data_IF_461212038575
#
_entry.id   IF_461212038575
#
_cell.length_a   1.000
_cell.length_b   1.000
_cell.length_c   1.000
_cell.angle_alpha   90.00
_cell.angle_beta   90.00
_cell.angle_gamma   90.00
#
_symmetry.space_group_name_H-M   'P 1'
#
loop_
_entity.id
_entity.type
_entity.pdbx_description
1 polymer ?
#
# COMPACT_ATOMS: atom_id res chain seq x y z
N UNK A 1 -30.56 23.18 -7.80
CA UNK A 1 -29.77 22.58 -6.59
C UNK A 1 -30.49 23.35 -5.11
N UNK A 2 -30.95 22.56 -4.34
CA UNK A 2 -31.54 23.06 -2.95
C UNK A 2 -29.71 23.85 -2.53
N UNK A 3 -29.92 24.58 -1.75
CA UNK A 3 -29.26 25.12 -0.86
C UNK A 3 -28.31 23.64 0.19
N UNK A 4 -29.13 22.55 0.74
CA UNK A 4 -28.72 21.88 1.54
C UNK A 4 -27.99 21.08 0.93
N UNK A 5 -28.81 20.54 -0.14
CA UNK A 5 -27.88 19.51 -1.60
C UNK A 5 -26.02 20.02 -1.45
N UNK A 6 -26.48 21.42 -1.80
CA UNK A 6 -24.69 21.83 -1.61
C UNK A 6 -24.35 22.23 -0.30
N UNK A 7 -24.85 22.49 0.48
CA UNK A 7 -23.68 22.34 1.64
C UNK A 7 -23.33 20.65 2.11
N UNK A 8 -24.29 19.66 1.88
CA UNK A 8 -24.04 18.16 2.47
C UNK A 8 -22.59 17.87 1.48
N UNK A 9 -22.74 18.31 0.50
CA UNK A 9 -21.39 18.21 -1.01
C UNK A 9 -20.51 18.57 -0.51
N UNK A 10 -20.42 19.62 0.14
CA UNK A 10 -19.12 20.78 -0.02
C UNK A 10 -18.64 19.74 1.74
N UNK A 11 -19.34 19.04 2.63
CA UNK A 11 -19.32 18.41 4.15
C UNK A 11 -18.39 16.97 3.26
N UNK A 12 -19.12 16.41 1.34
CA UNK A 12 -18.58 15.26 1.66
C UNK A 12 -16.99 15.75 0.97
N UNK A 13 -16.69 16.85 0.35
CA UNK A 13 -15.18 16.84 -0.03
C UNK A 13 -14.47 17.63 0.78
N UNK A 14 -14.80 17.83 1.97
CA UNK A 14 -14.12 18.56 3.02
C UNK A 14 -13.44 16.75 3.44
N UNK A 15 -14.35 15.82 3.82
CA UNK A 15 -14.23 14.45 4.27
C UNK A 15 -12.83 13.79 3.55
N UNK A 16 -13.42 14.06 1.95
CA UNK A 16 -11.94 13.51 1.10
C UNK A 16 -10.99 14.34 0.86
N UNK A 17 -10.95 15.40 1.04
CA UNK A 17 -9.90 16.19 1.15
C UNK A 17 -8.79 15.28 2.14
N UNK A 18 -9.52 15.41 3.27
CA UNK A 18 -9.17 14.62 4.99
C UNK A 18 -8.95 13.24 4.51
N UNK A 19 -9.39 12.73 3.62
CA UNK A 19 -8.48 10.97 3.42
C UNK A 19 -7.60 11.00 2.51
N UNK A 20 -7.52 11.89 1.74
CA UNK A 20 -6.31 12.37 0.68
C UNK A 20 -4.91 12.38 1.58
N UNK A 21 -5.29 13.26 2.52
CA UNK A 21 -4.13 14.44 3.41
C UNK A 21 -3.76 12.83 4.17
N UNK A 22 -4.48 12.05 5.30
CA UNK A 22 -4.04 10.81 5.94
C UNK A 22 -3.47 9.79 5.09
N UNK A 23 -4.36 9.67 3.49
CA UNK A 23 -3.41 8.52 2.63
C UNK A 23 -2.06 8.65 2.31
N UNK A 24 -1.44 10.55 2.03
CA UNK A 24 -0.18 10.80 2.00
C UNK A 24 0.72 10.65 3.47
N UNK A 25 -0.09 10.58 4.23
CA UNK A 25 0.90 10.54 5.47
C UNK A 25 1.16 9.12 5.82
N UNK A 26 0.08 8.36 5.06
CA UNK A 26 0.24 7.03 5.69
C UNK A 26 0.92 6.48 4.59
N UNK A 27 1.32 6.80 3.46
CA UNK A 27 2.80 6.72 2.31
C UNK A 27 4.11 7.33 2.74
N UNK A 28 3.72 8.10 3.67
CA UNK A 28 5.35 8.87 4.42
C UNK A 28 5.71 7.54 5.58
N UNK A 29 4.53 6.88 6.15
CA UNK A 29 4.99 6.46 6.82
C UNK A 29 5.37 4.66 7.01
N UNK A 30 4.92 4.95 5.68
CA UNK A 30 5.15 3.42 5.03
C UNK A 30 6.91 3.43 4.97
N UNK A 31 7.25 4.60 4.25
CA UNK A 31 8.05 4.58 3.35
C UNK A 31 9.12 5.20 4.72
N UNK A 32 9.06 5.28 5.49
CA UNK A 32 10.07 4.97 6.62
C UNK A 32 10.11 3.49 7.52
N UNK A 33 9.08 3.11 7.79
CA UNK A 33 9.08 1.30 7.57
C UNK A 33 10.12 0.68 6.74
N UNK A 34 10.19 0.98 5.33
CA UNK A 34 11.15 0.69 4.36
C UNK A 34 12.30 0.71 5.04
N UNK A 35 12.86 1.84 5.11
CA UNK A 35 13.98 2.29 5.47
C UNK A 35 14.49 1.80 6.61
N UNK A 36 14.03 1.12 7.43
CA UNK A 36 14.01 0.53 9.06
C UNK A 36 14.56 -0.63 8.85
N UNK A 37 13.05 -1.06 7.83
CA UNK A 37 13.62 -2.63 7.07
C UNK A 37 14.90 -3.04 6.79
N UNK A 38 15.24 -2.43 5.61
CA UNK A 38 16.00 -2.43 5.00
C UNK A 38 17.40 -2.48 5.36
N UNK A 39 17.37 -1.33 6.91
CA UNK A 39 18.06 -1.23 7.52
C UNK A 39 19.08 -2.43 8.39
N UNK A 40 17.50 -2.94 8.90
CA UNK A 40 18.03 -4.22 9.63
C UNK A 40 18.23 -5.70 8.97
N UNK A 41 17.85 -5.75 7.24
CA UNK A 41 17.90 -6.78 6.85
C UNK A 41 16.39 -7.83 6.98
N UNK A 42 15.15 -7.46 7.41
CA UNK A 42 14.20 -7.75 7.65
C UNK A 42 13.25 -7.68 6.53
N UNK A 43 12.77 -9.06 6.29
CA UNK A 43 11.93 -9.44 5.17
C UNK A 43 10.65 -8.61 5.12
N UNK A 44 10.87 -7.43 3.60
CA UNK A 44 9.72 -6.59 3.49
C UNK A 44 8.34 -7.34 3.85
N UNK A 45 8.11 -8.62 3.40
CA UNK A 45 6.16 -9.16 3.59
C UNK A 45 6.53 -9.90 4.85
N UNK A 46 5.25 -9.41 5.69
CA UNK A 46 5.07 -10.54 6.65
C UNK A 46 3.35 -10.73 6.06
N UNK A 47 2.91 -11.84 6.18
CA UNK A 47 1.49 -11.81 5.82
C UNK A 47 0.63 -12.32 7.12
N UNK A 48 1.59 -12.74 7.93
CA UNK A 48 0.11 -12.80 9.47
C UNK A 48 -0.02 -11.55 9.53
N UNK A 49 0.87 -10.69 10.06
CA UNK A 49 0.80 -9.32 10.23
C UNK A 49 -0.06 -8.52 9.30
N UNK A 50 -0.30 -8.39 8.11
CA UNK A 50 -1.63 -7.99 7.34
C UNK A 50 -2.73 -8.35 7.96
N UNK A 51 -3.15 -9.88 7.91
CA UNK A 51 -4.35 -11.07 8.50
C UNK A 51 -4.90 -10.50 9.80
N UNK A 52 -3.84 -9.91 10.54
CA UNK A 52 -4.12 -9.51 11.74
C UNK A 52 -4.41 -8.12 12.20
N UNK A 53 -3.75 -7.16 11.51
CA UNK A 53 -3.91 -5.90 10.96
C UNK A 53 -5.67 -5.77 10.35
N UNK A 54 -5.94 -6.94 9.37
CA UNK A 54 -7.38 -6.50 8.86
C UNK A 54 -8.40 -7.27 9.75
N UNK A 55 -8.21 -8.23 9.83
CA UNK A 55 -9.12 -8.25 11.10
C UNK A 55 -9.64 -7.57 12.44
N UNK A 56 -8.27 -7.26 12.57
CA UNK A 56 -8.79 -5.98 13.80
C UNK A 56 -9.27 -4.86 12.97
N UNK A 57 -8.99 -4.16 12.05
CA UNK A 57 -10.08 -3.09 11.63
C UNK A 57 -11.62 -3.58 10.76
N UNK A 58 -11.86 -4.72 10.12
CA UNK A 58 -13.11 -5.59 9.98
C UNK A 58 -13.70 -5.13 11.74
N UNK A 59 -13.59 -5.64 12.78
CA UNK A 59 -14.05 -5.50 13.74
C UNK A 59 -14.27 -4.06 14.25
N UNK A 60 -13.61 -3.44 14.36
CA UNK A 60 -13.42 -1.46 14.33
C UNK A 60 -14.59 -1.13 13.24
N UNK A 61 -14.65 -2.00 11.94
CA UNK A 61 -15.95 -0.97 10.95
C UNK A 61 -17.24 -1.37 11.26
N UNK A 62 -17.27 -2.93 12.02
CA UNK A 62 -18.42 -2.99 12.57
C UNK A 62 -19.30 -2.50 13.71
N UNK A 63 -18.21 -2.40 14.68
CA UNK A 63 -18.57 -1.58 15.57
C UNK A 63 -18.81 0.14 15.14
N UNK A 64 -18.69 0.86 13.95
CA UNK A 64 -19.08 1.86 13.60
C UNK A 64 -19.87 1.81 12.62
N UNK A 65 -21.01 1.15 12.25
CA UNK A 65 -21.72 1.09 11.19
C UNK A 65 -20.77 1.24 10.08
N UNK A 66 -20.01 0.34 9.51
CA UNK A 66 -19.28 0.24 8.25
C UNK A 66 -19.01 -1.60 7.61
N UNK A 67 -19.33 -1.46 7.01
CA UNK A 67 -19.19 -2.72 6.26
C UNK A 67 -17.99 -2.77 5.85
N UNK A 68 -17.87 -4.19 6.85
CA UNK A 68 -16.18 -4.43 7.43
C UNK A 68 -15.69 -5.33 5.39
N UNK A 69 -16.18 -5.51 4.62
CA UNK A 69 -15.67 -6.19 3.58
C UNK A 69 -14.58 -4.59 2.83
N UNK A 70 -15.88 -3.44 2.90
CA UNK A 70 -15.38 -2.13 2.23
C UNK A 70 -14.39 -1.92 2.86
N UNK A 71 -14.14 -1.66 4.03
CA UNK A 71 -12.74 -1.78 4.78
C UNK A 71 -11.88 -2.12 4.63
N UNK A 72 -11.56 -3.54 4.03
CA UNK A 72 -10.97 -4.51 3.72
C UNK A 72 -10.41 -4.26 2.46
N UNK A 73 -11.23 -4.12 1.52
CA UNK A 73 -10.88 -3.75 0.19
C UNK A 73 -9.94 -2.28 0.09
N UNK A 74 -10.33 -1.55 0.33
CA UNK A 74 -9.64 -0.21 0.89
C UNK A 74 -8.52 -0.24 1.07
N UNK A 75 -8.32 -1.09 2.52
CA UNK A 75 -7.15 -1.24 3.24
C UNK A 75 -6.19 -2.55 2.04
N UNK A 76 -6.27 -3.32 1.66
CA UNK A 76 -5.86 -4.10 0.30
C UNK A 76 -5.19 -3.32 -0.69
N UNK A 77 -6.27 -2.74 -1.44
CA UNK A 77 -5.59 -1.69 -2.24
C UNK A 77 -4.50 -1.17 -1.68
N UNK A 78 -4.83 0.05 -0.51
CA UNK A 78 -3.72 1.01 0.10
C UNK A 78 -2.77 0.04 -0.05
N UNK A 79 -2.17 -1.01 0.45
CA UNK A 79 -1.14 -1.71 1.05
C UNK A 79 -0.38 -2.61 -0.50
N UNK A 80 -1.03 -2.58 -1.40
CA UNK A 80 -0.89 -2.74 -3.05
C UNK A 80 -0.08 -1.96 -3.38
N UNK A 81 -0.48 -0.40 -3.46
CA UNK A 81 0.42 0.64 -3.80
C UNK A 81 1.56 0.86 -2.56
N UNK A 82 1.39 0.56 -1.44
CA UNK A 82 2.86 1.37 -0.64
C UNK A 82 3.69 -0.18 -1.47
N UNK A 83 3.62 -1.31 -1.90
CA UNK A 83 4.63 -1.93 -2.13
C UNK A 83 5.36 -1.74 -3.25
N UNK A 84 4.25 -1.13 -4.42
CA UNK A 84 5.19 -0.69 -5.85
C UNK A 84 5.72 0.49 -4.96
N UNK A 85 5.74 1.32 -4.64
CA UNK A 85 6.32 2.44 -4.32
C UNK A 85 7.50 1.79 -3.42
N UNK A 86 7.60 0.97 -2.61
CA UNK A 86 8.93 0.46 -1.83
C UNK A 86 9.81 -0.46 -3.05
N UNK A 87 9.44 -1.11 -4.02
CA UNK A 87 10.35 -1.47 -4.82
C UNK A 87 10.85 -0.95 -5.78
N UNK A 88 10.53 0.33 -5.68
CA UNK A 88 10.91 1.21 -6.74
C UNK A 88 12.38 1.86 -5.77
N UNK A 89 12.30 1.51 -4.67
CA UNK A 89 14.01 2.28 -4.14
C UNK A 89 15.08 0.88 -4.18
N UNK A 90 14.79 0.48 -5.42
CA UNK A 90 16.11 -0.39 -6.22
C UNK A 90 16.49 -1.68 -5.36
N UNK A 91 16.88 -2.49 -6.01
CA UNK A 91 17.34 -3.78 -5.65
C UNK A 91 18.45 -3.51 -4.91
N UNK A 92 18.93 -3.60 -3.84
CA UNK A 92 19.98 -3.78 -2.84
C UNK A 92 21.03 -4.36 -4.25
N UNK A 93 22.58 -3.71 -4.75
CA UNK A 93 23.41 -4.83 -5.53
C UNK A 93 23.94 -5.66 -3.83
N UNK A 94 23.31 -6.59 -4.15
CA UNK A 94 23.84 -7.40 -2.79
C UNK A 94 26.03 -8.03 -2.79
N UNK A 95 26.24 -7.86 -4.22
CA UNK A 95 27.77 -7.89 -4.21
C UNK A 95 28.10 -6.55 -5.26
N UNK A 96 28.92 -5.72 -4.83
CA UNK A 96 29.53 -4.54 -5.82
C UNK A 96 30.33 -5.02 -6.84
N UNK A 97 30.92 -5.96 -7.04
CA UNK A 97 32.17 -6.94 -7.65
C UNK A 97 31.37 -7.77 -9.12
N UNK A 98 29.86 -7.46 -8.61
CA UNK A 98 29.08 -8.46 -9.67
C UNK A 98 29.68 -7.45 -11.14
N UNK A 99 30.00 -7.57 -11.93
CA UNK A 99 30.15 -7.72 -13.64
C UNK A 99 28.94 -7.58 -14.20
N UNK A 100 28.58 -6.84 -15.52
CA UNK A 100 27.21 -6.73 -16.41
C UNK A 100 26.62 -8.65 -16.39
N UNK A 101 25.39 -8.60 -16.14
CA UNK A 101 24.52 -9.31 -16.09
C UNK A 101 23.55 -9.46 -17.53
N UNK A 102 23.58 -10.31 -18.01
CA UNK A 102 23.13 -10.65 -19.23
C UNK A 102 21.71 -11.93 -18.78
N UNK A 103 20.46 -11.51 -18.72
CA UNK A 103 18.95 -12.55 -18.36
C UNK A 103 19.14 -12.36 -19.78
N UNK A 104 19.31 -13.96 -19.98
CA UNK A 104 18.07 -14.64 -21.58
C UNK A 104 17.36 -15.40 -20.98
N UNK A 105 15.82 -15.19 -21.08
CA UNK A 105 14.79 -15.91 -21.57
C UNK A 105 14.64 -16.46 -22.55
N UNK A 106 14.35 -17.53 -22.47
CA UNK A 106 13.94 -18.87 -23.24
C UNK A 106 11.69 -18.20 -23.45
N UNK A 107 11.60 -18.58 -24.87
CA UNK A 107 10.44 -18.75 -24.95
C UNK A 107 9.30 -19.88 -24.36
N UNK A 108 9.06 -19.79 -22.72
CA UNK A 108 8.71 -20.17 -21.74
C UNK A 108 7.11 -19.47 -22.22
N UNK A 109 5.84 -20.44 -21.39
CA UNK A 109 4.54 -19.98 -21.28
C UNK A 109 4.33 -18.73 -20.57
N UNK A 110 5.35 -18.00 -19.51
CA UNK A 110 5.32 -17.71 -18.34
C UNK A 110 6.42 -16.11 -18.42
N UNK A 111 7.04 -16.29 -19.70
CA UNK A 111 7.55 -14.65 -19.93
C UNK A 111 7.89 -14.21 -20.98
N UNK A 112 7.66 -13.05 -21.18
CA UNK A 112 8.08 -11.74 -21.91
C UNK A 112 8.51 -10.66 -21.25
N UNK A 113 9.96 -10.78 -20.82
CA UNK A 113 10.64 -9.09 -20.66
C UNK A 113 11.15 -9.02 -22.46
N UNK A 114 11.36 -7.68 -22.85
CA UNK A 114 12.02 -6.95 -23.67
C UNK A 114 12.49 -6.09 -23.02
#
# INVERSE_FOLDING_TARGET
>A
MSAELLQLRQQIDEIDKSLLALLAKRMQLVMAVGKVKSQQGLPIYVPEREVSMLEGRRKQAEKIGIAPDLIEDILRRIMRESYLHENNQGFKKLNADLGPIIIVGGQGPDGKII
#
